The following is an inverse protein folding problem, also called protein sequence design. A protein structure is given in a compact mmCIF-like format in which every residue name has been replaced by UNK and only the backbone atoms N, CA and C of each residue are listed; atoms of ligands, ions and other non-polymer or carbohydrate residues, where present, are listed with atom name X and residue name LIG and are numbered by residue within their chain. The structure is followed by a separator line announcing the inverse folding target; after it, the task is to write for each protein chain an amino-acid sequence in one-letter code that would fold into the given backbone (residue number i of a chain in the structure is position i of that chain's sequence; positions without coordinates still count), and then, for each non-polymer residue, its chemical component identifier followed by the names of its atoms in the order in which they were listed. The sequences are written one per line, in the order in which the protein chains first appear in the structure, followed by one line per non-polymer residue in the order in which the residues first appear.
data_IF_704541292860
#
_entry.id   IF_704541292860
#
_cell.length_a   1.000
_cell.length_b   1.000
_cell.length_c   1.000
_cell.angle_alpha   90.00
_cell.angle_beta   90.00
_cell.angle_gamma   90.00
#
_symmetry.space_group_name_H-M   'P 1'
#
loop_
_entity.id
_entity.type
_entity.pdbx_description
1 polymer ?
#
# COMPACT_ATOMS: atom_id res chain seq x y z
N UNK A 1 10.99 15.25 1.90
CA UNK A 1 10.54 13.66 2.00
C UNK A 1 8.88 13.68 1.61
N UNK A 2 8.68 12.57 0.49
CA UNK A 2 7.35 12.45 0.49
C UNK A 2 6.64 11.00 0.92
N UNK A 3 6.72 10.88 2.21
CA UNK A 3 6.31 9.58 2.66
C UNK A 3 4.60 9.34 2.33
N UNK A 4 4.12 7.84 2.03
CA UNK A 4 3.25 7.46 1.33
C UNK A 4 2.73 6.38 2.54
N UNK A 5 1.62 6.19 2.80
CA UNK A 5 1.33 5.25 3.83
C UNK A 5 -0.01 4.65 2.98
N UNK A 6 0.05 3.24 2.47
CA UNK A 6 -1.16 2.33 2.10
C UNK A 6 -1.59 1.76 3.04
N UNK A 7 -3.04 1.65 2.72
CA UNK A 7 -3.89 1.06 4.10
C UNK A 7 -3.96 1.60 5.30
N UNK A 8 -4.20 3.11 4.79
CA UNK A 8 -4.02 4.28 6.21
C UNK A 8 -5.66 4.15 7.09
N UNK A 9 -6.51 3.08 6.29
CA UNK A 9 -7.87 3.24 7.14
C UNK A 9 -7.36 1.36 8.33
N UNK A 10 -6.38 1.34 8.06
CA UNK A 10 -6.32 -0.12 8.82
C UNK A 10 -5.66 0.29 10.32
N UNK A 11 -5.73 -0.66 11.09
CA UNK A 11 -4.95 -0.34 12.75
C UNK A 11 -3.89 -0.08 12.39
N UNK A 12 -2.96 -0.52 11.97
CA UNK A 12 -1.55 0.16 11.53
C UNK A 12 -1.13 1.81 11.22
N UNK A 13 -2.15 1.23 10.01
CA UNK A 13 -2.03 2.77 8.69
C UNK A 13 -2.15 3.79 10.15
N UNK A 14 -3.58 3.75 10.51
CA UNK A 14 -3.60 4.78 11.23
C UNK A 14 -3.17 5.36 12.51
N UNK A 15 -2.45 4.29 13.06
CA UNK A 15 -1.11 4.36 14.12
C UNK A 15 -0.07 5.09 13.51
N UNK A 16 0.36 4.80 12.38
CA UNK A 16 1.57 5.27 11.27
C UNK A 16 0.67 6.96 10.71
N UNK A 17 -0.18 6.89 10.52
CA UNK A 17 -0.72 8.30 10.50
C UNK A 17 -0.46 9.44 11.86
N UNK A 18 -1.38 8.96 12.60
CA UNK A 18 -1.07 9.59 14.28
C UNK A 18 0.66 10.04 14.38
N UNK A 19 1.57 8.90 14.39
CA UNK A 19 2.87 8.95 14.93
C UNK A 19 3.40 10.00 13.64
N UNK A 20 2.99 9.84 12.49
CA UNK A 20 4.09 10.67 11.32
C UNK A 20 3.05 12.10 11.23
N UNK A 21 2.22 12.90 11.51
CA UNK A 21 0.98 13.86 11.16
C UNK A 21 2.35 14.90 10.98
N UNK A 22 3.10 15.48 11.38
CA UNK A 22 4.35 16.57 11.22
C UNK A 22 5.04 16.11 10.10
N UNK A 23 5.02 15.07 9.71
CA UNK A 23 5.65 15.04 8.19
C UNK A 23 4.43 15.56 7.09
N UNK A 24 3.56 15.24 7.48
CA UNK A 24 2.11 15.23 6.78
C UNK A 24 2.47 14.00 5.31
N UNK A 25 1.89 12.78 5.25
CA UNK A 25 2.03 11.54 5.02
C UNK A 25 0.98 12.01 3.76
N UNK A 26 1.22 11.43 3.05
CA UNK A 26 0.19 10.90 1.90
C UNK A 26 -0.72 9.41 2.26
N UNK A 27 -1.80 9.58 2.62
CA UNK A 27 -2.84 8.43 3.16
C UNK A 27 -3.66 7.58 1.82
N UNK A 28 -3.46 6.58 1.81
CA UNK A 28 -4.43 6.10 0.50
C UNK A 28 -4.98 4.99 1.40
N UNK A 29 -6.27 4.74 1.33
CA UNK A 29 -6.80 3.93 1.37
C UNK A 29 -7.68 2.84 0.24
N UNK A 30 -8.66 1.63 0.08
CA UNK A 30 -8.38 0.69 -0.71
C UNK A 30 -10.02 1.60 -1.45
N UNK A 31 -10.05 2.67 -1.61
CA UNK A 31 -10.69 3.65 -2.60
C UNK A 31 -10.11 4.18 -3.28
N UNK A 32 -8.99 4.26 -2.85
CA UNK A 32 -8.01 5.61 -3.39
C UNK A 32 -6.64 5.02 -4.46
N UNK A 33 -6.84 3.64 -3.83
CA UNK A 33 -5.96 2.60 -4.46
C UNK A 33 -6.03 1.28 -4.50
N UNK A 34 -6.51 0.00 -5.63
CA UNK A 34 -6.55 -1.25 -5.27
C UNK A 34 -4.78 -1.68 -5.79
N UNK A 35 -4.11 -2.16 -4.86
CA UNK A 35 -3.04 -2.80 -4.57
C UNK A 35 -2.42 -3.69 -5.47
N UNK A 36 -4.34 -4.49 -5.58
CA UNK A 36 -4.37 -5.77 -6.78
C UNK A 36 -3.95 -5.50 -7.97
N UNK A 37 -4.01 -3.92 -8.33
CA UNK A 37 -4.01 -3.61 -10.14
C UNK A 37 -2.92 -2.96 -10.51
N UNK A 38 -1.85 -3.78 -10.92
CA UNK A 38 -0.15 -3.32 -11.26
C UNK A 38 -0.08 -2.11 -11.95
N UNK A 39 -1.35 -1.62 -12.41
CA UNK A 39 -1.55 -0.79 -13.11
C UNK A 39 -1.91 0.24 -13.00
N UNK A 40 -2.53 0.27 -11.61
CA UNK A 40 -2.85 1.28 -11.21
C UNK A 40 -2.02 2.00 -10.08
N UNK A 41 -1.32 0.85 -9.60
CA UNK A 41 0.17 1.32 -8.42
C UNK A 41 1.07 2.13 -8.89
N UNK A 42 1.63 1.36 -10.30
CA UNK A 42 2.26 2.06 -11.01
C UNK A 42 1.99 3.52 -11.08
N UNK A 43 0.56 3.94 -11.81
CA UNK A 43 0.14 5.01 -12.25
C UNK A 43 -0.06 6.08 -11.19
N UNK A 44 -0.41 4.99 -10.11
CA UNK A 44 -0.29 6.45 -8.85
C UNK A 44 0.85 6.60 -8.17
N UNK A 45 1.81 5.74 -7.95
CA UNK A 45 3.11 5.98 -7.76
C UNK A 45 3.79 7.07 -8.62
N UNK A 46 3.90 6.95 -10.39
CA UNK A 46 4.12 7.93 -11.21
C UNK A 46 3.92 9.35 -10.31
N UNK A 47 2.46 9.32 -10.82
CA UNK A 47 1.70 11.00 -10.08
C UNK A 47 2.14 11.10 -8.36
N UNK A 48 2.04 10.18 -7.65
CA UNK A 48 2.34 11.05 -6.09
C UNK A 48 3.89 11.05 -6.30
N UNK A 49 5.18 10.73 -6.85
CA UNK A 49 6.32 10.48 -6.95
C UNK A 49 6.84 10.73 -5.14
N UNK A 50 6.16 9.60 -4.26
CA UNK A 50 6.66 9.23 -2.72
C UNK A 50 7.92 9.22 -3.08
N UNK A 51 9.02 9.27 -1.77
CA UNK A 51 10.32 8.79 -1.84
C UNK A 51 10.07 7.62 -0.53
N UNK A 52 9.03 7.16 -0.03
CA UNK A 52 8.87 6.39 1.27
C UNK A 52 7.91 6.06 0.95
N UNK A 53 7.32 4.48 1.09
CA UNK A 53 6.38 3.98 0.88
C UNK A 53 6.02 2.79 2.29
N UNK A 54 5.40 3.34 3.15
CA UNK A 54 4.95 2.38 4.05
C UNK A 54 3.42 1.34 3.84
N UNK A 55 3.60 0.27 3.07
CA UNK A 55 2.48 -0.45 2.84
C UNK A 55 2.08 -1.47 4.13
N UNK A 56 1.13 -1.10 4.51
CA UNK A 56 0.05 -1.47 5.74
C UNK A 56 -1.23 -2.21 5.33
N UNK A 57 -1.56 -2.20 3.77
CA UNK A 57 -2.39 -2.89 3.37
C UNK A 57 -2.29 -4.46 3.24
N UNK A 58 -3.27 -5.12 4.00
CA UNK A 58 -3.16 -6.73 3.71
C UNK A 58 -4.56 -7.35 3.79
N UNK A 59 -4.60 -8.80 3.36
CA UNK A 59 -6.35 -9.14 3.74
C UNK A 59 -5.94 -9.74 5.27
N UNK A 60 -6.30 -9.53 6.13
CA UNK A 60 -6.21 -10.04 7.36
C UNK A 60 -6.96 -11.23 7.93
N UNK A 61 -8.05 -11.65 7.15
CA UNK A 61 -9.04 -12.29 8.15
C UNK A 61 -8.39 -13.97 7.51
N UNK A 62 -7.24 -14.51 8.66
CA UNK A 62 -7.00 -15.54 8.55
C UNK A 62 -7.18 -16.81 8.26
N UNK A 63 -8.91 -16.91 8.88
CA UNK A 63 -10.09 -18.25 8.03
C UNK A 63 -10.34 -17.99 6.98
N UNK A 64 -10.53 -16.79 6.30
CA UNK A 64 -11.27 -16.37 5.12
C UNK A 64 -10.12 -16.50 3.89
N UNK A 65 -8.62 -16.13 4.19
CA UNK A 65 -7.69 -16.60 3.55
C UNK A 65 -7.28 -17.83 3.13
N UNK A 66 -7.65 -19.27 4.02
CA UNK A 66 -7.53 -20.10 3.72
C UNK A 66 -8.78 -20.93 2.91
N UNK A 67 -10.20 -20.03 2.88
CA UNK A 67 -11.13 -20.75 1.91
C UNK A 67 -10.52 -19.64 0.80
N UNK A 68 -10.11 -18.62 0.25
CA UNK A 68 -9.72 -17.54 -0.68
C UNK A 68 -8.38 -17.70 -0.68
N UNK A 69 -7.59 -18.86 -1.40
CA UNK A 69 -6.13 -18.71 -0.73
C UNK A 69 -5.50 -17.67 -2.44
N UNK A 70 -6.88 -18.06 -3.41
CA UNK A 70 -6.29 -16.70 -4.66
C UNK A 70 -6.29 -15.51 -4.56
N UNK A 71 -6.95 -15.26 -3.74
CA UNK A 71 -7.03 -13.51 -3.10
C UNK A 71 -6.44 -12.97 -2.09
N UNK A 72 -5.93 -14.01 -1.07
CA UNK A 72 -4.70 -14.03 -0.22
C UNK A 72 -3.88 -13.81 -1.08
N UNK A 73 -2.96 -14.58 -1.73
CA UNK A 73 -2.20 -14.93 -2.43
C UNK A 73 -2.01 -13.48 -3.57
N UNK A 74 -3.14 -12.79 -3.88
CA UNK A 74 -3.24 -11.65 -4.79
C UNK A 74 -2.43 -10.60 -4.06
N UNK A 75 -3.33 -10.26 -3.12
CA UNK A 75 -3.00 -9.18 -2.08
C UNK A 75 -2.02 -9.01 -0.68
N UNK A 76 -1.38 -10.31 -0.48
CA UNK A 76 -0.54 -10.37 0.23
C UNK A 76 0.92 -10.79 -0.45
N UNK A 77 0.93 -11.30 -1.95
CA UNK A 77 1.41 -11.43 -2.34
C UNK A 77 2.13 -10.32 -3.29
N UNK A 78 1.45 -10.88 -4.76
CA UNK A 78 1.81 -10.29 -6.01
C UNK A 78 1.38 -8.50 -6.02
N UNK A 79 0.12 -8.56 -5.38
CA UNK A 79 0.35 -6.50 -5.19
C UNK A 79 1.26 -5.91 -4.12
N UNK A 80 2.14 -6.69 -3.68
CA UNK A 80 3.30 -6.30 -2.78
C UNK A 80 4.55 -6.37 -3.77
N UNK A 81 4.62 -6.94 -4.89
CA UNK A 81 5.83 -7.23 -5.66
C UNK A 81 5.04 -6.01 -6.63
N UNK A 82 3.84 -5.49 -7.18
CA UNK A 82 3.76 -4.49 -7.75
C UNK A 82 4.04 -3.02 -6.95
N UNK A 83 3.91 -3.19 -5.87
CA UNK A 83 4.26 -1.97 -4.76
C UNK A 83 6.11 -1.70 -4.96
N UNK A 84 6.39 -2.76 -4.98
CA UNK A 84 8.09 -2.96 -4.87
C UNK A 84 8.54 -2.35 -6.30
N UNK A 85 8.10 -3.34 -7.79
CA UNK A 85 8.35 -2.72 -8.43
C UNK A 85 7.78 -1.13 -9.28
N UNK A 86 7.35 -0.77 -8.94
CA UNK A 86 6.74 0.43 -9.26
C UNK A 86 7.29 1.56 -8.05
N UNK A 87 7.82 1.71 -6.99
CA UNK A 87 7.93 2.18 -6.40
C UNK A 87 9.99 2.28 -6.83
N UNK A 88 10.16 1.03 -7.15
CA UNK A 88 12.16 0.77 -7.69
C UNK A 88 11.79 1.91 -9.09
N UNK A 89 10.97 1.91 -9.43
CA UNK A 89 10.76 2.72 -10.83
C UNK A 89 10.75 4.51 -10.35
N UNK A 90 10.11 4.91 -9.32
CA UNK A 90 9.87 6.18 -8.95
C UNK A 90 11.43 6.52 -8.10
N UNK A 91 12.31 5.68 -7.63
CA UNK A 91 13.45 5.47 -6.83
C UNK A 91 12.76 5.95 -5.19
N UNK A 92 11.74 5.30 -5.16
CA UNK A 92 11.26 5.46 -3.69
C UNK A 92 12.27 4.02 -2.62
N UNK A 93 12.34 4.17 -1.45
CA UNK A 93 12.58 3.19 -0.43
C UNK A 93 10.91 2.91 -0.44
#
# INVERSE_FOLDING_TARGET
MKLLIIGAKGMLGQALAEVFKDKNPILLERKNLDITNENEVKTKLDELGPTVIINAAAYTQVDDCEKNRELAYLVNGLAVGYLAKAARGVGAL
#
